data_IF_366703841585
#
_entry.id   IF_366703841585
#
_cell.length_a   1.000
_cell.length_b   1.000
_cell.length_c   1.000
_cell.angle_alpha   90.00
_cell.angle_beta   90.00
_cell.angle_gamma   90.00
#
_symmetry.space_group_name_H-M   'P 1'
#
loop_
_entity.id
_entity.type
_entity.pdbx_description
1 polymer ?
#
# COMPACT_ATOMS: atom_id res chain seq x y z
N UNK A 1 -10.15 -5.84 -7.96
CA UNK A 1 -9.34 -7.43 -8.46
C UNK A 1 -10.11 -8.70 -7.60
N UNK A 2 -10.30 -9.20 -7.68
CA UNK A 2 -11.03 -10.80 -6.83
C UNK A 2 -9.95 -10.95 -5.87
N UNK A 3 -9.77 -11.36 -4.85
CA UNK A 3 -8.71 -11.53 -3.35
C UNK A 3 -9.33 -13.07 -3.48
N UNK A 4 -9.35 -14.20 -3.25
CA UNK A 4 -9.44 -15.52 -2.12
C UNK A 4 -10.24 -15.06 -1.18
N UNK A 5 -10.68 -15.71 -0.48
CA UNK A 5 -11.41 -15.48 0.63
C UNK A 5 -10.53 -16.09 1.89
N UNK A 6 -9.52 -16.57 1.38
CA UNK A 6 -8.60 -16.91 2.37
C UNK A 6 -7.46 -15.66 2.64
N UNK A 7 -7.34 -14.87 1.69
CA UNK A 7 -6.57 -13.69 1.48
C UNK A 7 -7.41 -12.42 2.25
N UNK A 8 -8.66 -12.38 1.93
CA UNK A 8 -9.63 -11.03 2.76
C UNK A 8 -9.09 -11.14 4.19
N UNK A 9 -9.51 -12.89 4.36
CA UNK A 9 -9.64 -13.10 6.07
C UNK A 9 -7.94 -12.82 6.68
N UNK A 10 -6.88 -12.58 5.75
CA UNK A 10 -5.40 -12.39 6.35
C UNK A 10 -5.55 -10.69 6.51
N UNK A 11 -5.82 -10.17 5.46
CA UNK A 11 -5.48 -9.08 5.10
C UNK A 11 -6.48 -8.13 6.78
N UNK A 12 -7.74 -8.69 6.83
CA UNK A 12 -8.97 -8.16 7.69
C UNK A 12 -8.26 -8.74 9.63
N UNK A 13 -7.19 -9.63 9.54
CA UNK A 13 -7.03 -10.21 10.79
C UNK A 13 -6.13 -9.85 11.70
N UNK A 14 -5.70 -10.44 12.61
CA UNK A 14 -4.78 -9.64 13.74
C UNK A 14 -3.80 -9.59 13.37
N UNK A 15 -2.68 -9.10 13.86
CA UNK A 15 -1.09 -8.68 13.41
C UNK A 15 -0.52 -9.76 13.43
N UNK A 16 -0.27 -10.64 14.76
CA UNK A 16 0.22 -12.16 14.10
C UNK A 16 -0.30 -12.72 13.16
N UNK A 17 -1.37 -13.11 12.78
CA UNK A 17 -1.55 -14.11 11.70
C UNK A 17 -0.85 -13.32 10.61
N UNK A 18 -1.39 -12.10 9.95
CA UNK A 18 -0.53 -11.49 8.65
C UNK A 18 1.00 -11.61 8.67
N UNK A 19 1.61 -10.99 10.17
CA UNK A 19 3.24 -11.47 10.07
C UNK A 19 3.54 -12.66 9.49
N UNK A 20 2.83 -13.69 9.98
CA UNK A 20 3.11 -15.23 9.77
C UNK A 20 2.77 -14.99 8.66
N UNK A 21 2.08 -14.87 7.72
CA UNK A 21 1.78 -14.92 6.05
C UNK A 21 2.84 -14.10 5.38
N UNK A 22 3.23 -13.01 5.88
CA UNK A 22 3.95 -11.53 5.25
C UNK A 22 5.29 -12.99 5.18
N UNK A 23 6.07 -14.04 6.10
CA UNK A 23 7.08 -13.77 6.06
C UNK A 23 7.20 -15.16 5.08
N UNK A 24 6.37 -15.40 4.32
CA UNK A 24 5.98 -16.79 2.95
C UNK A 24 6.23 -15.98 1.55
N UNK A 25 5.98 -14.75 1.56
CA UNK A 25 5.58 -13.83 0.70
C UNK A 25 6.85 -13.54 0.04
N UNK A 26 6.80 -14.11 -1.39
CA UNK A 26 7.93 -13.39 -2.01
C UNK A 26 8.12 -11.97 -2.88
N UNK A 27 6.69 -11.52 -3.02
CA UNK A 27 6.59 -10.19 -3.63
C UNK A 27 6.71 -9.19 -2.66
N UNK A 28 7.62 -8.13 -2.32
CA UNK A 28 7.57 -7.32 -1.30
C UNK A 28 6.89 -6.21 -0.99
N UNK A 29 6.00 -5.92 -1.99
CA UNK A 29 4.68 -5.10 -1.64
C UNK A 29 3.36 -6.16 -0.76
N UNK A 30 3.34 -7.09 -1.06
CA UNK A 30 2.58 -8.34 -0.23
C UNK A 30 2.99 -8.28 0.71
N UNK A 31 4.34 -8.65 0.89
CA UNK A 31 4.96 -9.13 2.58
C UNK A 31 5.16 -7.52 3.03
N UNK A 32 5.67 -6.47 2.50
CA UNK A 32 5.30 -4.94 3.13
C UNK A 32 3.72 -4.73 3.74
N UNK A 33 2.86 -4.88 2.89
CA UNK A 33 1.25 -4.65 3.14
C UNK A 33 1.55 -5.72 4.84
N UNK A 34 1.66 -6.85 4.37
CA UNK A 34 1.42 -7.83 5.59
C UNK A 34 1.93 -7.52 6.52
N UNK A 35 2.87 -6.87 6.84
CA UNK A 35 3.57 -6.47 8.13
C UNK A 35 3.17 -5.10 8.77
N UNK A 36 2.33 -4.31 7.98
CA UNK A 36 1.79 -3.26 8.51
C UNK A 36 0.69 -3.31 9.45
N UNK A 37 0.06 -2.43 10.63
CA UNK A 37 -0.90 -2.34 11.52
C UNK A 37 -2.27 -2.68 10.58
N UNK A 38 -3.13 -3.64 11.33
CA UNK A 38 -4.46 -4.05 11.39
C UNK A 38 -5.17 -2.61 10.62
N UNK A 39 -4.88 -1.61 11.14
CA UNK A 39 -5.65 -0.73 10.33
C UNK A 39 -5.11 0.06 8.64
N UNK A 40 -4.33 0.07 8.64
CA UNK A 40 -4.03 -0.41 6.94
C UNK A 40 -4.23 -0.54 6.36
N UNK A 41 -4.25 -2.40 6.66
CA UNK A 41 -4.50 -3.32 5.73
C UNK A 41 -5.43 -3.45 5.73
N UNK A 42 -7.11 -3.37 7.03
CA UNK A 42 -8.27 -2.97 6.78
C UNK A 42 -8.51 -1.64 5.76
N UNK A 43 -7.82 -0.85 6.06
CA UNK A 43 -8.19 0.56 4.67
C UNK A 43 -7.91 -0.23 3.74
N UNK A 44 -7.16 -0.80 3.30
CA UNK A 44 -6.30 -1.35 2.30
C UNK A 44 -7.76 -2.12 1.51
N UNK A 45 -8.23 -3.47 2.12
CA UNK A 45 -8.89 -4.14 1.82
C UNK A 45 -10.29 -3.70 1.88
N UNK A 46 -10.85 -2.70 2.55
CA UNK A 46 -12.08 -2.16 2.18
C UNK A 46 -12.19 -1.05 0.99
N UNK A 47 -11.36 -0.35 0.89
CA UNK A 47 -11.12 0.98 -0.24
C UNK A 47 -10.65 -0.14 -1.54
N UNK A 48 -9.70 -0.72 -1.93
CA UNK A 48 -9.01 -0.87 -2.98
C UNK A 48 -9.22 -1.98 -3.44
N UNK A 49 -9.91 -3.62 -2.43
CA UNK A 49 -9.91 -4.69 -2.42
C UNK A 49 -11.48 -4.81 -3.08
N UNK A 50 -12.42 -4.55 -2.15
CA UNK A 50 -14.00 -4.40 -1.79
C UNK A 50 -14.45 -3.08 -2.71
N UNK A 51 -14.14 -2.39 -2.42
CA UNK A 51 -14.39 -1.15 -2.79
C UNK A 51 -14.18 -0.73 -4.08
N UNK A 52 -13.35 -1.16 -5.07
CA UNK A 52 -12.66 -1.16 -6.44
C UNK A 52 -11.72 0.06 -6.54
N UNK A 53 -11.77 0.44 -5.39
CA UNK A 53 -10.62 1.92 -5.25
C UNK A 53 -9.40 1.86 -6.12
N UNK A 54 -8.86 2.83 -6.64
CA UNK A 54 -7.42 2.87 -7.44
C UNK A 54 -6.35 2.83 -6.25
N UNK A 55 -5.29 1.79 -6.14
CA UNK A 55 -4.28 1.66 -5.58
C UNK A 55 -3.27 2.71 -5.30
N UNK A 56 -2.88 2.90 -6.05
CA UNK A 56 -1.98 4.49 -6.59
C UNK A 56 -2.57 5.66 -5.54
N UNK A 57 -3.84 6.16 -6.17
CA UNK A 57 -4.91 7.02 -5.35
C UNK A 57 -4.66 6.35 -3.38
N UNK A 58 -5.02 5.18 -3.25
CA UNK A 58 -4.79 4.81 -1.72
C UNK A 58 -3.82 5.02 -1.69
N UNK A 59 -2.47 5.11 -2.35
CA UNK A 59 -1.29 5.17 -1.37
C UNK A 59 -0.68 6.16 -1.44
N UNK A 60 -1.07 7.33 -1.82
CA UNK A 60 -0.81 8.60 -1.99
C UNK A 60 -1.23 9.43 -1.23
N UNK A 61 -2.23 8.69 -0.91
CA UNK A 61 -3.35 9.95 0.95
C UNK A 61 -3.33 8.72 1.67
N UNK A 62 -2.09 7.99 2.14
CA UNK A 62 -1.54 7.97 3.23
C UNK A 62 -0.92 8.26 4.31
N UNK A 63 -0.42 8.57 5.03
CA UNK A 63 0.84 9.14 6.15
C UNK A 63 1.80 9.42 5.60
N UNK A 64 3.07 10.33 5.50
CA UNK A 64 4.04 10.24 5.09
C UNK A 64 4.65 9.60 5.75
N UNK A 65 4.51 8.74 7.04
CA UNK A 65 5.25 7.81 7.38
C UNK A 65 5.05 6.40 6.47
N UNK A 66 3.62 6.13 6.00
CA UNK A 66 3.43 5.32 5.12
C UNK A 66 3.81 5.29 3.56
N UNK A 67 3.48 5.72 3.44
CA UNK A 67 4.28 6.62 1.96
C UNK A 67 5.90 6.13 1.91
N UNK A 68 6.37 6.92 2.76
CA UNK A 68 8.11 6.60 3.08
C UNK A 68 8.68 5.25 3.09
N UNK A 69 7.98 4.28 4.32
CA UNK A 69 8.10 2.99 4.24
C UNK A 69 8.01 2.17 3.02
N UNK A 70 6.64 2.59 2.41
CA UNK A 70 6.87 1.87 0.83
C UNK A 70 7.48 2.52 -0.28
N UNK A 71 7.77 3.64 -0.03
CA UNK A 71 8.94 3.88 -1.13
C UNK A 71 10.24 3.44 -0.44
N UNK A 72 10.98 3.27 0.45
CA UNK A 72 11.88 2.98 0.80
C UNK A 72 11.93 1.32 0.75
N UNK A 73 10.89 0.76 1.45
CA UNK A 73 11.46 -1.16 1.63
C UNK A 73 10.33 -1.39 0.66
N UNK A 74 9.90 -1.28 -0.36
CA UNK A 74 8.91 -1.78 -1.95
C UNK A 74 9.65 -1.05 -3.16
N UNK A 75 9.76 -0.34 -3.24
CA UNK A 75 9.83 0.67 -4.35
C UNK A 75 11.48 0.62 -4.72
N UNK A 76 12.22 1.35 -4.10
CA UNK A 76 13.77 1.37 -3.56
C UNK A 76 14.41 0.28 -3.89
N UNK A 77 14.06 -0.72 -3.04
CA UNK A 77 14.53 -2.47 -2.88
C UNK A 77 14.10 -3.07 -4.34
N UNK A 78 13.43 -2.46 -5.25
CA UNK A 78 12.94 -3.24 -6.87
C UNK A 78 14.03 -3.18 -7.61
N UNK A 79 14.47 -4.26 -8.44
CA UNK A 79 15.35 -4.73 -9.83
C UNK A 79 15.71 -3.51 -10.36
N UNK A 80 13.80 -2.76 -10.98
CA UNK A 80 13.65 -1.35 -11.71
C UNK A 80 13.00 -0.41 -10.77
N UNK A 81 13.79 0.47 -10.11
CA UNK A 81 13.31 1.30 -8.66
C UNK A 81 11.97 2.58 -9.73
N UNK A 82 11.11 2.94 -9.77
CA UNK A 82 9.78 3.67 -10.93
C UNK A 82 10.51 4.86 -9.42
N UNK A 83 11.73 5.61 -10.10
CA UNK A 83 11.75 7.04 -9.66
C UNK A 83 10.81 8.03 -9.21
N UNK A 84 9.76 7.98 -10.33
CA UNK A 84 8.46 9.18 -10.08
C UNK A 84 8.20 8.81 -8.73
N UNK A 85 7.76 7.34 -8.72
CA UNK A 85 6.64 6.95 -7.88
C UNK A 85 7.14 7.55 -6.35
N UNK A 86 8.63 6.84 -6.22
CA UNK A 86 9.66 7.09 -5.41
C UNK A 86 9.31 8.75 -4.93
N UNK A 87 9.94 9.36 -5.74
CA UNK A 87 10.03 10.74 -5.64
C UNK A 87 8.43 11.36 -5.13
N UNK A 88 7.44 10.70 -5.87
CA UNK A 88 6.02 11.55 -5.45
C UNK A 88 5.70 11.12 -4.12
N UNK A 89 6.03 10.07 -3.35
CA UNK A 89 5.88 8.98 -2.00
C UNK A 89 6.38 10.10 -1.30
N UNK A 90 7.71 10.45 -1.38
CA UNK A 90 8.52 11.39 -0.54
C UNK A 90 7.99 12.45 0.07
N UNK A 91 7.27 13.39 -1.40
CA UNK A 91 6.65 14.67 -0.86
C UNK A 91 6.00 14.71 -0.01
N UNK A 92 5.66 15.92 0.83
CA UNK A 92 4.35 16.01 1.41
C UNK A 92 3.09 15.90 1.60
N UNK A 93 2.25 15.42 1.98
CA UNK A 93 1.11 15.25 2.03
C UNK A 93 0.02 15.78 1.08
N UNK A 94 0.20 17.03 1.19
CA UNK A 94 -0.31 18.28 0.63
C UNK A 94 0.14 18.26 -0.95
N UNK A 95 1.04 18.09 -1.35
CA UNK A 95 1.76 17.91 -2.80
C UNK A 95 1.08 16.52 -3.37
N UNK A 96 1.49 15.17 -2.87
CA UNK A 96 0.19 14.46 -3.18
C UNK A 96 -1.16 14.09 -3.22
N UNK A 97 -1.57 14.88 -2.52
CA UNK A 97 -3.01 15.45 -2.40
C UNK A 97 -3.11 16.23 -3.78
N UNK A 98 -2.55 16.89 -3.91
CA UNK A 98 -2.66 18.00 -5.18
C UNK A 98 -2.38 17.39 -6.36
N UNK A 99 -1.71 15.96 -6.36
CA UNK A 99 -1.36 15.30 -7.22
C UNK A 99 -2.65 14.27 -8.04
N UNK A 100 -2.84 13.80 -6.78
CA UNK A 100 -4.37 13.22 -7.02
C UNK A 100 -5.51 13.55 -7.48
N UNK A 101 -5.62 15.15 -7.10
CA UNK A 101 -6.77 16.23 -7.64
C UNK A 101 -6.52 16.49 -8.56
N UNK A 102 -5.54 16.56 -9.54
CA UNK A 102 -4.67 17.28 -10.56
C UNK A 102 -4.86 16.43 -11.72
N UNK A 103 -3.79 15.40 -11.33
CA UNK A 103 -3.41 14.56 -12.35
C UNK A 103 -4.42 13.02 -12.07
N UNK A 104 -4.85 12.76 -11.36
CA UNK A 104 -5.67 11.14 -11.15
C UNK A 104 -6.93 11.19 -11.52
N UNK A 105 -7.52 12.26 -10.99
CA UNK A 105 -9.13 12.60 -10.95
C UNK A 105 -9.50 13.63 -12.00
N UNK A 106 -8.46 14.10 -12.49
CA UNK A 106 -8.74 15.21 -13.94
C UNK A 106 -9.14 14.52 -14.92
#
# INVERSE_FOLDING_TARGET
>A
MDLPAHARAVLGGPDFLARRVAGSQSDPQQRWMLARPRDLRRSFLHEVVEGGGDQERWMLLQSDEVCRSFADEVLSESDTPDRQAIWLLRQPRGVRQSYVRDVLDA
#
